data_IF_892909747671
#
_entry.id   IF_892909747671
#
_cell.length_a   1.000
_cell.length_b   1.000
_cell.length_c   1.000
_cell.angle_alpha   90.00
_cell.angle_beta   90.00
_cell.angle_gamma   90.00
#
_symmetry.space_group_name_H-M   'P 1'
#
loop_
_entity.id
_entity.type
_entity.pdbx_description
1 polymer ?
#
# COMPACT_ATOMS: atom_id res chain seq x y z
N UNK A 1 -10.65 -1.05 -8.71
CA UNK A 1 -10.08 0.32 -9.15
C UNK A 1 -11.05 0.96 -10.29
N UNK A 2 -10.75 0.63 -11.62
CA UNK A 2 -11.84 0.67 -12.33
C UNK A 2 -13.39 0.64 -12.58
N UNK A 3 -13.52 -0.89 -11.88
CA UNK A 3 -15.14 -1.00 -11.49
C UNK A 3 -15.37 -0.24 -10.33
N UNK A 4 -15.16 0.72 -9.50
CA UNK A 4 -15.36 1.50 -8.71
C UNK A 4 -16.05 2.77 -8.98
N UNK A 5 -14.44 3.01 -10.12
CA UNK A 5 -14.60 4.69 -10.56
C UNK A 5 -14.01 5.49 -9.67
N UNK A 6 -13.36 6.53 -10.34
CA UNK A 6 -12.79 7.80 -9.54
C UNK A 6 -12.91 8.10 -8.45
N UNK A 7 -14.54 8.35 -8.24
CA UNK A 7 -14.98 8.96 -6.81
C UNK A 7 -15.31 8.25 -5.38
N UNK A 8 -15.22 6.79 -6.19
CA UNK A 8 -15.86 5.83 -4.55
C UNK A 8 -14.73 6.07 -3.71
N UNK A 9 -15.08 5.67 -2.29
CA UNK A 9 -14.33 6.12 -0.96
C UNK A 9 -13.36 4.58 -1.33
N UNK A 10 -12.57 5.04 -0.01
CA UNK A 10 -11.38 3.98 0.45
C UNK A 10 -11.79 3.66 1.59
N UNK A 11 -11.03 2.81 2.35
CA UNK A 11 -10.87 2.51 3.63
C UNK A 11 -9.63 3.22 4.07
N UNK A 12 -8.78 4.38 3.18
CA UNK A 12 -8.16 5.23 3.37
C UNK A 12 -9.19 7.02 3.69
N UNK A 13 -9.51 7.09 4.77
CA UNK A 13 -10.35 8.47 5.11
C UNK A 13 -9.73 9.61 4.51
N UNK A 14 -11.06 9.95 3.99
CA UNK A 14 -10.46 11.27 2.85
C UNK A 14 -9.82 10.86 1.81
N UNK A 15 -9.56 9.48 1.08
CA UNK A 15 -9.44 9.03 0.28
C UNK A 15 -9.95 8.14 -0.93
N UNK A 16 -10.58 8.88 -2.02
CA UNK A 16 -11.19 8.51 -2.98
C UNK A 16 -10.45 7.68 -3.77
N UNK A 17 -10.73 6.57 -4.67
CA UNK A 17 -9.76 5.87 -5.86
C UNK A 17 -8.75 6.36 -6.45
N UNK A 18 -9.52 7.31 -7.38
CA UNK A 18 -8.29 8.57 -7.45
C UNK A 18 -7.24 8.77 -6.87
N UNK A 19 -7.71 9.13 -5.23
CA UNK A 19 -6.67 9.11 -4.98
C UNK A 19 -5.45 8.10 -4.63
N UNK A 20 -6.33 6.96 -4.49
CA UNK A 20 -5.43 5.38 -3.75
C UNK A 20 -4.41 5.27 -5.31
N UNK A 21 -5.11 5.98 -6.78
CA UNK A 21 -4.51 5.52 -7.97
C UNK A 21 -3.14 6.35 -8.12
N UNK A 22 -3.46 7.43 -7.60
CA UNK A 22 -2.31 8.78 -7.77
C UNK A 22 -1.14 8.63 -6.63
N UNK A 23 -1.65 7.86 -5.18
CA UNK A 23 -0.54 7.62 -4.61
C UNK A 23 0.43 6.19 -5.10
N UNK A 24 0.00 5.46 -5.84
CA UNK A 24 0.27 4.15 -6.57
C UNK A 24 1.53 4.98 -7.43
N UNK A 25 0.88 5.92 -8.07
CA UNK A 25 2.12 6.62 -9.28
C UNK A 25 2.94 7.20 -8.90
N UNK A 26 2.66 8.15 -7.88
CA UNK A 26 3.53 9.37 -7.22
C UNK A 26 4.66 8.10 -6.71
N UNK A 27 4.29 7.40 -6.01
CA UNK A 27 5.42 6.07 -5.30
C UNK A 27 6.23 5.64 -6.24
N UNK A 28 5.60 4.90 -6.99
CA UNK A 28 6.39 4.77 -7.83
C UNK A 28 7.61 5.28 -8.51
N UNK A 29 6.94 6.86 -9.33
CA UNK A 29 7.71 7.50 -10.77
C UNK A 29 8.69 9.06 -9.88
N UNK A 30 8.06 9.24 -8.88
CA UNK A 30 8.27 10.54 -8.12
C UNK A 30 9.28 10.80 -7.37
N UNK A 31 10.39 10.18 -7.06
CA UNK A 31 11.88 10.01 -6.35
C UNK A 31 12.05 11.06 -5.67
N UNK A 32 11.38 12.02 -5.49
CA UNK A 32 11.62 13.21 -5.23
C UNK A 32 10.42 13.51 -3.66
N UNK A 33 9.28 12.86 -3.89
CA UNK A 33 8.47 12.03 -2.73
C UNK A 33 8.22 10.97 -1.97
N UNK A 34 9.98 10.43 -2.59
CA UNK A 34 10.31 9.44 -1.74
C UNK A 34 10.36 9.40 -0.36
N UNK A 35 11.32 10.33 0.54
CA UNK A 35 11.04 10.94 2.01
C UNK A 35 10.11 11.30 3.08
N UNK A 36 9.05 11.78 2.13
CA UNK A 36 7.29 11.85 2.44
C UNK A 36 6.63 10.39 3.15
N UNK A 37 6.94 9.27 2.65
CA UNK A 37 6.59 7.92 3.30
C UNK A 37 7.36 7.34 3.92
N UNK A 38 8.26 8.07 4.33
CA UNK A 38 9.22 7.45 5.65
C UNK A 38 9.38 9.06 6.83
N UNK A 39 9.03 9.66 6.40
CA UNK A 39 9.48 11.13 7.15
C UNK A 39 8.30 12.12 7.29
N UNK A 40 8.57 12.37 8.95
CA UNK A 40 7.11 13.18 9.06
C UNK A 40 7.81 15.04 8.19
N UNK A 41 6.60 15.72 8.91
CA UNK A 41 7.10 16.89 8.84
C UNK A 41 6.75 17.82 6.91
N UNK A 42 7.78 18.62 6.42
CA UNK A 42 7.71 18.99 5.37
C UNK A 42 8.01 18.05 3.92
N UNK A 43 8.50 16.79 4.19
CA UNK A 43 8.56 15.85 3.27
C UNK A 43 7.61 15.56 3.06
N UNK A 44 6.49 15.03 4.02
CA UNK A 44 5.28 14.24 4.47
C UNK A 44 4.48 15.31 2.97
N UNK A 45 4.14 16.73 3.67
CA UNK A 45 3.51 17.43 3.23
C UNK A 45 3.79 17.96 1.86
N UNK A 46 4.75 17.49 1.17
CA UNK A 46 5.02 17.40 -0.28
C UNK A 46 4.55 16.30 -1.19
N UNK A 47 4.85 15.33 -0.80
CA UNK A 47 4.19 13.89 -0.84
C UNK A 47 2.74 14.05 -1.00
N UNK A 48 1.79 14.65 -0.10
CA UNK A 48 0.50 14.81 0.32
C UNK A 48 0.02 15.83 -0.83
N UNK A 49 1.10 16.71 -1.69
CA UNK A 49 0.29 17.74 -2.11
C UNK A 49 0.51 17.29 -3.30
N UNK A 50 1.49 16.53 -3.83
CA UNK A 50 1.69 15.72 -5.06
C UNK A 50 0.72 15.07 -5.73
N UNK A 51 0.50 13.83 -4.82
CA UNK A 51 -0.56 13.19 -4.46
C UNK A 51 -2.08 13.63 -4.60
N UNK A 52 -2.27 14.59 -3.72
CA UNK A 52 -3.61 15.48 -4.05
C UNK A 52 -3.78 16.05 -5.60
N UNK A 53 -3.13 16.46 -5.86
CA UNK A 53 -2.90 17.58 -7.13
C UNK A 53 -3.38 16.47 -8.31
N UNK A 54 -2.56 15.10 -8.34
CA UNK A 54 -2.75 14.25 -9.61
C UNK A 54 -4.17 13.53 -9.39
N UNK A 55 -4.17 13.28 -8.19
CA UNK A 55 -5.44 12.73 -8.13
C UNK A 55 -6.84 13.52 -8.65
N UNK A 56 -6.73 15.00 -8.52
CA UNK A 56 -7.31 16.04 -8.63
C UNK A 56 -7.79 16.42 -10.06
N UNK A 57 -6.17 16.78 -10.79
CA UNK A 57 -6.21 17.37 -12.05
C UNK A 57 -6.02 15.87 -13.28
N UNK A 58 -5.54 14.97 -12.58
CA UNK A 58 -5.09 13.67 -13.40
C UNK A 58 -5.90 12.69 -14.13
N UNK A 59 -5.77 12.01 -15.37
CA UNK A 59 -6.72 11.18 -15.92
C UNK A 59 -6.60 10.04 -15.05
N UNK A 60 -7.56 9.74 -14.84
CA UNK A 60 -7.88 8.75 -13.69
C UNK A 60 -7.53 7.35 -14.43
N UNK A 61 -8.14 7.07 -15.51
CA UNK A 61 -8.33 5.99 -16.59
C UNK A 61 -6.68 5.73 -16.92
N UNK A 62 -5.56 6.24 -17.34
CA UNK A 62 -4.19 6.77 -17.31
C UNK A 62 -3.73 6.28 -15.98
N UNK A 63 -4.22 6.75 -14.93
CA UNK A 63 -3.22 6.34 -13.94
C UNK A 63 -3.75 4.54 -13.60
N UNK A 64 -5.16 4.67 -13.59
CA UNK A 64 -5.27 3.23 -13.01
C UNK A 64 -4.57 2.07 -14.30
N UNK A 65 -4.16 2.47 -15.14
CA UNK A 65 -2.97 1.99 -16.42
C UNK A 65 -2.32 1.90 -16.00
N UNK A 66 -1.22 2.72 -15.67
CA UNK A 66 0.02 3.22 -15.40
C UNK A 66 0.07 2.04 -14.11
N UNK A 67 -0.66 1.76 -12.84
CA UNK A 67 -0.57 1.24 -12.24
C UNK A 67 -0.46 -0.44 -12.12
N UNK A 68 -1.14 -0.63 -13.25
CA UNK A 68 -1.73 -2.14 -14.18
C UNK A 68 -0.01 -2.41 -14.90
N UNK A 69 0.70 -1.50 -15.55
CA UNK A 69 1.70 -2.17 -15.90
C UNK A 69 2.75 -2.03 -15.15
N UNK A 70 2.58 -1.38 -14.21
CA UNK A 70 3.51 -1.30 -12.76
C UNK A 70 4.55 -0.69 -13.30
N UNK A 71 5.62 -0.32 -12.12
CA UNK A 71 6.68 0.60 -12.51
C UNK A 71 7.89 0.78 -13.49
N UNK A 72 7.90 1.25 -13.81
CA UNK A 72 9.63 1.50 -14.89
C UNK A 72 10.35 0.40 -14.85
N UNK A 73 10.99 -0.15 -16.28
CA UNK A 73 11.88 -1.44 -16.09
C UNK A 73 13.04 -1.10 -14.96
N UNK A 74 13.47 -0.19 -14.92
CA UNK A 74 14.68 0.26 -14.28
C UNK A 74 14.40 0.51 -12.51
N UNK A 75 13.40 0.51 -12.09
CA UNK A 75 12.89 0.44 -10.71
C UNK A 75 12.56 -1.17 -10.42
N UNK A 76 12.20 -1.96 -11.22
CA UNK A 76 11.54 -3.29 -10.91
C UNK A 76 12.37 -3.97 -10.31
N UNK A 77 13.76 -3.70 -10.24
CA UNK A 77 15.23 -4.20 -9.13
C UNK A 77 14.96 -3.66 -7.99
N UNK A 78 15.11 -2.75 -7.43
CA UNK A 78 15.25 -1.72 -6.16
C UNK A 78 13.88 -2.11 -5.23
N UNK A 79 12.59 -2.30 -6.11
CA UNK A 79 11.07 -2.35 -5.01
C UNK A 79 10.26 -3.43 -5.21
N UNK A 80 11.07 -4.63 -5.69
CA UNK A 80 9.63 -5.69 -5.61
C UNK A 80 8.96 -6.49 -4.66
N UNK A 81 10.03 -6.12 -3.21
CA UNK A 81 9.12 -6.70 -2.14
C UNK A 81 8.39 -5.42 -1.21
N UNK A 82 8.78 -4.50 -1.07
CA UNK A 82 8.26 -3.37 -0.81
C UNK A 82 6.78 -3.41 -1.72
N UNK A 83 7.07 -3.54 -3.20
CA UNK A 83 6.25 -2.96 -3.90
C UNK A 83 4.63 -4.45 -3.63
N UNK A 84 5.33 -5.38 -3.28
CA UNK A 84 4.26 -6.64 -2.66
C UNK A 84 3.00 -6.57 -1.58
N UNK A 85 3.98 -5.61 -0.69
CA UNK A 85 3.05 -5.28 0.77
C UNK A 85 2.21 -4.08 0.15
N UNK A 86 2.90 -2.88 -0.17
CA UNK A 86 1.91 -1.76 -1.06
C UNK A 86 1.00 -2.02 -1.45
N UNK A 87 1.38 -3.18 -2.78
CA UNK A 87 0.48 -3.08 -3.47
C UNK A 87 -1.20 -4.13 -3.38
N UNK A 88 -1.13 -4.89 -2.13
CA UNK A 88 -1.59 -5.94 -1.36
C UNK A 88 -2.85 -5.24 -0.56
N UNK A 89 -2.40 -4.60 0.09
CA UNK A 89 -2.71 -3.64 1.20
C UNK A 89 -3.90 -2.25 0.21
N UNK A 90 -2.96 -1.36 -0.32
CA UNK A 90 -3.98 -0.59 -0.89
C UNK A 90 -5.12 -1.35 -1.98
N UNK A 91 -4.70 -2.50 -2.73
CA UNK A 91 -6.02 -3.54 -3.01
C UNK A 91 -6.80 -3.50 -2.25
N UNK A 92 -7.07 -4.03 -1.61
CA UNK A 92 -7.24 -4.39 -0.26
C UNK A 92 -8.10 -2.59 0.63
N UNK A 93 -7.44 -2.03 0.52
CA UNK A 93 -8.19 -0.71 0.98
C UNK A 93 -9.23 -0.16 -0.16
N UNK A 94 -9.08 -0.86 -1.42
CA UNK A 94 -10.31 -0.17 -2.29
C UNK A 94 -11.29 -1.87 -2.22
N UNK A 95 -10.81 -2.50 -2.13
CA UNK A 95 -11.83 -4.06 -2.36
C UNK A 95 -12.89 -3.95 -1.07
N UNK A 96 -12.40 -3.63 -0.02
CA UNK A 96 -12.81 -3.93 1.18
C UNK A 96 -13.86 -2.78 1.12
N UNK A 97 -13.97 -1.46 0.76
CA UNK A 97 -15.16 -0.67 0.72
C UNK A 97 -16.54 -1.17 0.26
N UNK A 98 -17.26 -1.23 1.23
CA UNK A 98 -19.03 -1.29 0.96
C UNK A 98 -19.65 -2.35 1.52
N UNK A 99 -20.55 -2.75 1.76
CA UNK A 99 -21.05 -3.66 2.44
C UNK A 99 -21.01 -5.25 2.14
N UNK A 100 -20.49 -5.44 0.41
CA UNK A 100 -20.41 -6.58 0.06
C UNK A 100 -19.01 -7.22 0.18
N UNK A 101 -18.26 -6.51 1.02
CA UNK A 101 -16.83 -7.22 0.84
C UNK A 101 -16.87 -8.75 1.76
N UNK A 102 -16.20 -9.17 1.10
CA UNK A 102 -15.77 -10.86 1.60
C UNK A 102 -14.28 -11.04 1.77
N UNK A 103 -13.41 -12.37 2.63
CA UNK A 103 -12.73 -12.38 2.34
C UNK A 103 -11.83 -13.18 1.13
N UNK A 104 -10.70 -12.65 1.08
CA UNK A 104 -10.10 -13.44 -0.60
C UNK A 104 -10.19 -14.67 -0.16
N UNK A 105 -10.39 -16.19 -1.36
CA UNK A 105 -10.10 -17.53 -1.47
C UNK A 105 -8.79 -17.12 -2.49
N UNK A 106 -8.15 -18.81 -2.42
CA UNK A 106 -7.08 -18.97 -4.10
C UNK A 106 -6.08 -17.85 -3.06
N UNK A 107 -5.56 -17.40 -2.29
CA UNK A 107 -4.29 -16.31 -1.90
C UNK A 107 -3.40 -17.04 -1.46
N UNK A 108 -3.21 -18.37 -1.08
CA UNK A 108 -2.54 -19.09 0.41
C UNK A 108 -0.92 -18.61 0.02
N UNK A 109 -0.89 -18.68 -1.84
CA UNK A 109 1.00 -18.41 -2.11
C UNK A 109 0.87 -17.05 -2.06
N UNK A 110 0.39 -15.96 -1.65
CA UNK A 110 0.24 -14.69 -1.54
C UNK A 110 0.47 -14.35 -0.14
N UNK A 111 -0.69 -15.21 0.64
CA UNK A 111 -0.62 -14.67 1.87
C UNK A 111 0.91 -15.29 2.72
N UNK A 112 1.34 -16.86 2.32
CA UNK A 112 2.90 -17.13 2.43
C UNK A 112 4.05 -16.00 2.24
N UNK A 113 3.70 -15.43 0.74
CA UNK A 113 4.94 -14.35 0.75
C UNK A 113 4.43 -13.17 1.54
N UNK A 114 3.38 -12.86 2.37
CA UNK A 114 3.17 -11.53 3.18
C UNK A 114 3.38 -11.86 4.11
N UNK A 115 3.19 -13.43 4.73
CA UNK A 115 3.91 -14.04 6.31
C UNK A 115 5.27 -13.94 6.61
N UNK A 116 5.66 -13.88 5.19
CA UNK A 116 7.72 -13.83 5.36
C UNK A 116 7.95 -12.69 5.13
N UNK A 117 7.62 -11.34 4.40
CA UNK A 117 8.06 -10.40 4.66
C UNK A 117 7.71 -9.54 6.03
N UNK A 118 5.87 -10.08 6.34
CA UNK A 118 5.93 -9.45 8.09
C UNK A 118 7.14 -10.03 9.02
N UNK A 119 7.32 -11.34 8.98
CA UNK A 119 8.29 -11.72 10.09
C UNK A 119 9.81 -11.32 9.93
N UNK A 120 9.81 -10.85 8.45
CA UNK A 120 11.42 -10.12 8.09
C UNK A 120 11.34 -8.32 8.52
N UNK A 121 10.31 -8.18 8.10
CA UNK A 121 10.07 -6.78 8.71
C UNK A 121 9.56 -6.27 10.47
N UNK A 122 8.95 -7.40 10.79
CA UNK A 122 8.59 -7.26 12.29
C UNK A 122 8.88 -6.11 13.49
N UNK A 123 10.18 -7.14 13.39
CA UNK A 123 11.48 -6.17 13.97
C UNK A 123 11.09 -4.50 14.04
N UNK A 124 11.52 -4.33 12.99
CA UNK A 124 11.86 -2.77 12.54
C UNK A 124 10.27 -2.02 12.48
N UNK A 125 9.20 -2.49 12.12
CA UNK A 125 7.74 -2.09 12.14
C UNK A 125 7.51 -1.62 13.95
N UNK A 126 8.06 -2.91 14.86
CA UNK A 126 7.63 -2.65 16.28
C UNK A 126 8.45 -2.19 16.82
N UNK A 127 9.93 -1.22 16.52
CA UNK A 127 11.00 -1.03 17.28
C UNK A 127 10.40 -0.13 18.28
N UNK A 128 9.57 0.50 18.25
CA UNK A 128 8.60 2.10 19.21
C UNK A 128 7.78 1.24 20.29
N UNK A 129 7.61 0.04 19.97
CA UNK A 129 6.74 -0.46 21.26
C UNK A 129 7.86 -0.53 22.23
N UNK A 130 8.00 -0.34 23.21
CA UNK A 130 8.35 -0.06 24.77
C UNK A 130 7.68 -0.99 25.70
N UNK A 131 7.75 -1.84 26.52
CA UNK A 131 7.46 -2.55 27.72
C UNK A 131 6.01 -3.57 26.69
N UNK A 132 5.82 -3.78 25.93
CA UNK A 132 5.16 -4.34 24.82
C UNK A 132 5.55 -5.67 24.39
N UNK A 133 4.76 -6.84 25.23
CA UNK A 133 4.91 -7.61 23.97
C UNK A 133 4.05 -8.69 22.97
N UNK A 134 4.59 -8.42 21.42
CA UNK A 134 3.67 -8.74 20.55
C UNK A 134 4.05 -10.09 19.99
N UNK A 135 3.02 -11.03 20.02
CA UNK A 135 2.45 -12.13 19.20
C UNK A 135 1.80 -12.08 18.28
N UNK A 136 1.79 -12.43 16.64
CA UNK A 136 0.91 -12.56 15.55
C UNK A 136 1.01 -13.83 15.42
N UNK A 137 0.17 -14.02 14.98
CA UNK A 137 -0.65 -15.26 14.81
C UNK A 137 -1.42 -15.88 13.12
N UNK A 138 -0.92 -16.62 12.55
CA UNK A 138 -1.55 -16.66 11.20
C UNK A 138 -1.94 -18.06 11.45
N UNK A 139 -3.18 -18.20 11.07
CA UNK A 139 -4.58 -19.76 10.20
C UNK A 139 -3.61 -20.69 10.16
N UNK A 140 -3.58 -21.51 10.94
CA UNK A 140 -2.15 -22.53 10.95
C UNK A 140 -1.48 -22.67 11.68
N UNK A 141 -1.06 -21.87 12.68
CA UNK A 141 -0.42 -22.27 13.67
C UNK A 141 0.79 -21.70 14.03
N UNK A 142 1.28 -21.21 12.91
CA UNK A 142 2.69 -19.95 13.05
C UNK A 142 2.38 -18.92 13.54
N UNK A 143 3.39 -18.33 14.41
CA UNK A 143 3.80 -17.56 15.25
C UNK A 143 4.80 -16.14 14.67
N UNK A 144 4.88 -15.19 14.73
CA UNK A 144 5.69 -14.16 14.84
C UNK A 144 6.01 -13.82 16.41
N UNK A 145 7.00 -13.73 17.01
CA UNK A 145 7.33 -12.81 18.19
C UNK A 145 8.05 -11.53 18.30
N UNK A 146 7.23 -10.72 18.66
CA UNK A 146 8.62 -9.51 18.77
C UNK A 146 8.49 -8.84 20.18
N UNK A 147 9.52 -9.08 20.94
CA UNK A 147 9.51 -8.47 22.59
C UNK A 147 11.26 -8.77 22.40
#
# INVERSE_FOLDING_TARGET
MDELGADAPTLCEGWTVAHMAAHLVVRERRPDTGPGLVMGGAPARHTARVTNRLAECGDFTQMVDRVRRGPPLFLRFADGAMNLVEFVVHHEDVRRTGDGWSPRTGIEGLEALLWERLGKGAKVMCRRLVDIDLTIARRGGETIRVG
#
